data_IF_730680417452
#
_entry.id   IF_730680417452
#
_cell.length_a   1.000
_cell.length_b   1.000
_cell.length_c   1.000
_cell.angle_alpha   90.00
_cell.angle_beta   90.00
_cell.angle_gamma   90.00
#
_symmetry.space_group_name_H-M   'P 1'
#
loop_
_entity.id
_entity.type
_entity.pdbx_description
1 polymer ?
#
# COMPACT_ATOMS: atom_id res chain seq x y z
N UNK A 1 -0.19 31.60 5.63
CA UNK A 1 -0.15 30.36 6.71
C UNK A 1 -1.06 29.25 5.80
N UNK A 2 -0.23 27.88 5.48
CA UNK A 2 -1.03 27.17 5.20
C UNK A 2 -2.35 26.38 6.22
N UNK A 3 -3.42 26.28 5.78
CA UNK A 3 -4.27 25.87 6.71
C UNK A 3 -4.24 24.63 6.91
N UNK A 4 -4.19 24.26 8.32
CA UNK A 4 -4.02 22.91 9.48
C UNK A 4 -4.70 21.90 8.34
N UNK A 5 -4.74 20.56 8.66
CA UNK A 5 -5.44 19.79 7.91
C UNK A 5 -5.67 18.62 9.22
N UNK A 6 -6.42 18.35 9.86
CA UNK A 6 -6.93 17.34 11.04
C UNK A 6 -7.03 16.06 10.11
N UNK A 7 -6.69 15.09 11.05
CA UNK A 7 -7.34 13.59 10.94
C UNK A 7 -8.57 13.48 10.65
N UNK A 8 -9.26 14.34 11.38
CA UNK A 8 -10.99 14.18 10.44
C UNK A 8 -11.31 14.54 8.93
N UNK A 9 -10.56 15.45 8.84
CA UNK A 9 -10.34 16.61 7.67
C UNK A 9 -10.20 15.25 6.31
N UNK A 10 -9.05 14.28 6.81
CA UNK A 10 -8.20 13.60 6.14
C UNK A 10 -9.56 12.11 6.26
N UNK A 11 -9.84 11.81 7.19
CA UNK A 11 -11.03 10.70 6.75
C UNK A 11 -12.42 10.94 6.27
N UNK A 12 -12.86 12.18 6.20
CA UNK A 12 -13.67 12.45 5.53
C UNK A 12 -13.31 12.38 4.32
N UNK A 13 -12.66 12.67 4.30
CA UNK A 13 -12.14 12.89 2.46
C UNK A 13 -12.22 10.98 1.61
N UNK A 14 -11.36 10.43 2.89
CA UNK A 14 -11.55 8.70 2.58
C UNK A 14 -12.71 8.34 2.21
N UNK A 15 -13.63 8.80 3.35
CA UNK A 15 -15.23 7.51 3.85
C UNK A 15 -15.71 8.65 2.35
N UNK A 16 -15.92 9.80 1.93
CA UNK A 16 -16.10 9.87 0.06
C UNK A 16 -16.00 8.93 -1.07
N UNK A 17 -14.45 9.09 -0.94
CA UNK A 17 -13.82 7.46 -1.84
C UNK A 17 -14.51 6.24 -1.40
N UNK A 18 -14.60 5.59 -0.48
CA UNK A 18 -15.37 4.58 -0.03
C UNK A 18 -16.72 4.67 -0.52
N UNK A 19 -17.56 5.75 -0.15
CA UNK A 19 -19.15 5.86 -0.91
C UNK A 19 -19.28 6.02 -2.26
N UNK A 20 -18.49 6.70 -3.28
CA UNK A 20 -18.08 6.76 -4.36
C UNK A 20 -17.84 5.15 -4.90
N UNK A 21 -16.57 4.41 -4.64
CA UNK A 21 -16.34 3.39 -4.91
C UNK A 21 -17.37 1.89 -4.49
N UNK A 22 -18.27 2.21 -3.44
CA UNK A 22 -19.60 1.27 -3.17
C UNK A 22 -20.20 1.43 -4.27
N UNK A 23 -20.83 2.26 -4.23
CA UNK A 23 -21.92 2.56 -5.57
C UNK A 23 -21.37 2.05 -7.05
N UNK A 24 -19.79 2.17 -6.89
CA UNK A 24 -19.79 1.89 -8.20
C UNK A 24 -19.63 -0.12 -8.28
N UNK A 25 -19.24 -0.27 -6.97
CA UNK A 25 -19.49 -1.99 -6.69
C UNK A 25 -20.28 -2.81 -7.00
N UNK A 26 -21.60 -2.07 -6.55
CA UNK A 26 -22.84 -2.68 -7.41
C UNK A 26 -23.17 -3.20 -9.09
N UNK A 27 -22.43 -1.96 -9.18
CA UNK A 27 -22.52 -2.11 -11.40
C UNK A 27 -21.44 -3.47 -11.98
N UNK A 28 -20.34 -4.09 -10.55
CA UNK A 28 -20.18 -5.48 -11.13
C UNK A 28 -18.94 -5.28 -12.34
N UNK A 29 -18.31 -3.95 -12.41
CA UNK A 29 -17.64 -4.12 -13.92
C UNK A 29 -16.02 -3.43 -13.37
N UNK A 30 -15.66 -3.44 -12.05
CA UNK A 30 -14.22 -2.83 -12.41
C UNK A 30 -13.56 -3.16 -10.91
N UNK A 31 -12.70 -3.87 -11.31
CA UNK A 31 -11.47 -4.43 -10.37
C UNK A 31 -10.96 -3.11 -9.71
N UNK A 32 -10.59 -2.39 -10.72
CA UNK A 32 -10.18 -1.18 -10.53
C UNK A 32 -10.61 -0.27 -9.13
N UNK A 33 -12.20 -0.12 -8.83
CA UNK A 33 -13.13 0.48 -8.25
C UNK A 33 -12.78 -0.34 -6.28
N UNK A 34 -12.89 -1.71 -7.10
CA UNK A 34 -12.49 -2.95 -5.31
C UNK A 34 -11.11 -2.52 -4.95
N UNK A 35 -10.31 -2.16 -5.97
CA UNK A 35 -8.93 -2.22 -5.74
C UNK A 35 -8.63 -0.53 -4.67
N UNK A 36 -9.39 0.48 -5.07
CA UNK A 36 -9.12 1.84 -4.50
C UNK A 36 -9.73 1.72 -3.29
N UNK A 37 -11.42 0.74 -3.27
CA UNK A 37 -11.68 0.44 -1.99
C UNK A 37 -10.87 0.14 -0.97
N UNK A 38 -10.05 -0.76 -1.22
CA UNK A 38 -9.72 -1.38 -0.53
C UNK A 38 -8.27 -0.31 0.18
N UNK A 39 -7.32 0.25 -0.77
CA UNK A 39 -6.71 1.16 -0.77
C UNK A 39 -7.40 2.02 0.87
N UNK A 40 -8.14 2.89 0.48
CA UNK A 40 -9.37 3.69 1.11
C UNK A 40 -9.05 2.90 2.22
N UNK A 41 -9.89 2.21 2.52
CA UNK A 41 -9.86 1.21 4.08
C UNK A 41 -8.77 0.86 4.52
N UNK A 42 -7.54 0.82 4.07
CA UNK A 42 -6.14 0.61 4.63
C UNK A 42 -5.68 2.02 5.18
N UNK A 43 -6.05 3.12 4.41
CA UNK A 43 -5.89 4.69 4.88
C UNK A 43 -6.82 4.75 5.75
N UNK A 44 -7.65 4.09 6.10
CA UNK A 44 -8.67 4.59 7.34
C UNK A 44 -8.32 3.90 8.30
N UNK A 45 -7.85 2.77 8.17
CA UNK A 45 -7.41 1.89 9.03
C UNK A 45 -5.99 2.61 10.05
N UNK A 46 -5.21 2.99 9.07
CA UNK A 46 -3.72 3.65 9.12
C UNK A 46 -4.17 5.05 10.65
N UNK A 47 -5.23 5.73 10.16
CA UNK A 47 -5.80 6.57 10.93
C UNK A 47 -6.55 6.52 12.06
N UNK A 48 -7.45 5.47 11.90
CA UNK A 48 -7.52 5.18 13.25
C UNK A 48 -7.35 4.75 13.96
N UNK A 49 -5.68 3.75 13.61
CA UNK A 49 -4.71 3.57 14.39
C UNK A 49 -3.77 4.69 15.03
N UNK A 50 -3.56 5.84 14.46
CA UNK A 50 -2.82 6.73 14.78
C UNK A 50 -4.04 7.91 15.49
N UNK A 51 -5.43 8.02 15.55
CA UNK A 51 -5.80 8.24 16.73
C UNK A 51 -5.80 8.08 17.78
N UNK A 52 -5.66 6.52 18.08
CA UNK A 52 -5.96 5.45 19.31
C UNK A 52 -4.34 5.89 19.81
N UNK A 53 -3.25 6.20 19.24
CA UNK A 53 -2.21 6.82 20.27
C UNK A 53 -2.34 7.81 20.73
N UNK A 54 -1.54 7.65 22.21
CA UNK A 54 -2.05 8.51 23.38
C UNK A 54 -0.33 9.88 22.97
N UNK A 55 -0.61 10.69 22.25
CA UNK A 55 0.24 11.75 21.84
C UNK A 55 0.69 12.93 22.83
N UNK A 56 0.54 12.81 24.03
CA UNK A 56 1.23 13.33 25.14
C UNK A 56 2.62 12.43 25.97
N UNK A 57 2.66 11.00 24.48
CA UNK A 57 3.98 9.73 25.05
C UNK A 57 4.77 10.56 23.54
N UNK A 58 5.08 11.61 23.28
CA UNK A 58 5.61 11.52 21.68
C UNK A 58 6.97 10.86 21.54
N UNK A 59 7.64 10.87 22.79
CA UNK A 59 8.84 10.88 22.36
C UNK A 59 9.21 9.10 22.57
N UNK A 60 8.14 8.12 22.50
CA UNK A 60 8.24 7.14 22.37
C UNK A 60 7.37 7.03 21.24
N UNK A 61 6.39 7.52 21.34
CA UNK A 61 5.32 7.29 19.97
C UNK A 61 5.20 7.81 18.84
N UNK A 62 6.32 8.59 18.35
CA UNK A 62 6.90 9.23 17.00
C UNK A 62 7.52 7.76 15.88
N UNK A 63 8.26 6.84 16.71
CA UNK A 63 8.82 5.82 15.42
C UNK A 63 7.36 5.05 14.72
N UNK A 64 6.10 4.93 15.93
CA UNK A 64 5.12 3.58 15.50
C UNK A 64 4.38 4.67 14.48
N UNK A 65 4.06 6.00 14.94
CA UNK A 65 3.46 7.18 13.93
C UNK A 65 4.25 7.43 12.89
N UNK A 66 5.36 7.66 12.43
CA UNK A 66 6.08 7.52 11.18
C UNK A 66 5.87 6.12 10.16
N UNK A 67 6.01 4.97 11.07
CA UNK A 67 5.78 3.73 10.51
C UNK A 67 4.07 3.78 9.49
N UNK A 68 3.15 4.19 10.71
CA UNK A 68 2.05 4.12 9.96
C UNK A 68 1.77 5.27 8.78
N UNK A 69 2.27 6.66 9.01
CA UNK A 69 2.12 7.12 8.03
C UNK A 69 3.08 7.40 6.53
N UNK A 70 4.27 6.52 6.77
CA UNK A 70 4.59 6.12 5.48
C UNK A 70 3.49 4.84 4.81
N UNK A 71 3.10 4.00 5.87
CA UNK A 71 2.27 3.19 5.08
C UNK A 71 0.68 4.12 4.53
N UNK A 72 0.50 5.04 4.92
CA UNK A 72 -0.54 6.01 4.01
C UNK A 72 0.22 6.23 3.21
N UNK A 73 1.49 7.00 3.02
CA UNK A 73 2.13 7.67 1.81
C UNK A 73 2.30 6.74 0.52
N UNK A 74 2.57 5.47 1.04
CA UNK A 74 2.71 3.99 0.09
C UNK A 74 1.39 4.27 -0.41
N UNK A 75 0.35 4.04 0.31
CA UNK A 75 -1.15 3.87 0.19
C UNK A 75 -1.54 4.75 -1.08
N UNK A 76 -1.39 6.10 -0.66
CA UNK A 76 -1.81 7.14 -1.48
C UNK A 76 -0.98 7.25 -2.82
N UNK A 77 0.17 6.75 -3.21
CA UNK A 77 1.01 6.93 -4.32
C UNK A 77 -0.19 5.41 -4.79
N UNK A 78 -0.04 4.17 -4.46
CA UNK A 78 -0.60 3.44 -5.02
C UNK A 78 -1.87 3.60 -5.97
N UNK A 79 -2.92 4.19 -4.21
CA UNK A 79 -3.75 5.16 -5.02
C UNK A 79 -4.15 5.66 -6.39
N UNK A 80 -3.08 6.68 -6.09
CA UNK A 80 -3.09 8.02 -7.29
C UNK A 80 -2.32 6.41 -8.88
N UNK A 81 -1.58 6.02 -8.65
CA UNK A 81 -1.30 5.25 -9.65
C UNK A 81 -2.13 4.55 -10.13
N UNK A 82 -3.14 3.64 -9.31
CA UNK A 82 -3.97 2.47 -10.07
C UNK A 82 -5.09 3.90 -10.67
N UNK A 83 -5.37 5.23 -10.02
CA UNK A 83 -6.29 5.96 -10.89
C UNK A 83 -5.95 6.62 -11.85
N UNK A 84 -4.95 6.62 -12.36
CA UNK A 84 -4.10 7.32 -13.45
C UNK A 84 -4.02 6.15 -14.58
N UNK A 85 -3.50 4.66 -14.77
CA UNK A 85 -2.85 4.36 -15.48
C UNK A 85 -3.92 4.01 -16.98
N UNK A 86 -3.62 3.48 -17.83
CA UNK A 86 -5.02 3.04 -18.81
C UNK A 86 -5.38 1.53 -18.22
N UNK A 87 -6.92 1.21 -18.64
CA UNK A 87 -6.92 -0.14 -18.46
C UNK A 87 -6.65 -1.75 -18.88
N UNK A 88 -5.86 -1.19 -19.62
CA UNK A 88 -5.27 -2.40 -20.36
C UNK A 88 -3.97 -2.71 -19.39
N UNK A 89 -2.71 -1.40 -19.06
CA UNK A 89 -2.02 -1.85 -18.05
C UNK A 89 -2.59 -2.03 -16.72
N UNK A 90 -3.81 -1.63 -15.87
CA UNK A 90 -3.92 -1.86 -14.66
C UNK A 90 -4.34 -3.95 -14.16
N UNK A 91 -4.33 -4.52 -14.91
CA UNK A 91 -4.85 -5.54 -14.82
C UNK A 91 -3.23 -6.71 -14.80
N UNK A 92 -2.43 -6.16 -16.18
CA UNK A 92 -0.72 -6.10 -16.26
C UNK A 92 0.39 -5.76 -14.18
N UNK A 93 -0.87 -4.88 -14.26
CA UNK A 93 -0.37 -4.35 -13.14
C UNK A 93 -0.65 -4.48 -11.65
N UNK A 94 -2.01 -5.58 -11.74
CA UNK A 94 -2.10 -5.85 -10.56
C UNK A 94 -1.99 -7.79 -10.23
N UNK A 95 -1.58 -8.29 -11.16
CA UNK A 95 -0.90 -9.45 -11.38
C UNK A 95 0.35 -8.89 -11.04
N UNK A 96 1.10 -8.16 -11.81
CA UNK A 96 2.50 -8.24 -10.70
C UNK A 96 2.08 -7.88 -8.91
N UNK A 97 1.58 -7.19 -8.86
CA UNK A 97 1.23 -6.68 -7.30
C UNK A 97 0.78 -8.08 -6.74
N UNK A 98 -0.17 -8.98 -7.47
CA UNK A 98 -0.54 -10.42 -6.80
C UNK A 98 0.66 -11.40 -6.71
N UNK A 99 1.41 -11.39 -7.89
CA UNK A 99 2.71 -12.34 -7.98
C UNK A 99 3.47 -11.87 -6.39
N UNK A 100 3.78 -10.64 -6.20
CA UNK A 100 4.31 -10.22 -5.22
C UNK A 100 4.37 -10.41 -4.20
N UNK A 101 2.47 -10.07 -3.71
CA UNK A 101 2.11 -10.54 -2.51
C UNK A 101 2.50 -12.21 -2.78
N UNK A 102 1.65 -13.23 -3.63
CA UNK A 102 2.17 -14.80 -3.01
C UNK A 102 4.00 -14.92 -2.79
N UNK A 103 4.63 -14.02 -3.07
CA UNK A 103 6.21 -14.40 -3.46
C UNK A 103 6.63 -14.36 -1.54
N UNK A 104 6.04 -12.66 -1.30
CA UNK A 104 6.17 -12.72 0.58
C UNK A 104 5.52 -13.54 1.04
N UNK A 105 4.04 -13.70 0.84
CA UNK A 105 3.81 -14.86 1.75
C UNK A 105 4.80 -16.53 2.15
N UNK A 106 4.64 -16.47 0.83
CA UNK A 106 5.81 -18.13 -0.02
C UNK A 106 6.95 -17.98 1.35
N UNK A 107 7.67 -16.86 1.05
CA UNK A 107 8.90 -16.57 2.02
C UNK A 107 8.84 -16.22 3.30
N UNK A 108 7.34 -15.65 3.85
CA UNK A 108 7.05 -15.57 5.56
C UNK A 108 7.03 -16.84 5.79
N UNK A 109 5.90 -18.22 5.09
CA UNK A 109 5.59 -19.31 5.73
C UNK A 109 7.06 -20.10 5.73
N UNK A 110 8.09 -19.97 4.45
CA UNK A 110 9.40 -20.76 4.60
C UNK A 110 10.06 -20.48 6.03
N UNK A 111 10.30 -19.27 5.67
CA UNK A 111 11.12 -18.96 7.07
C UNK A 111 10.03 -19.03 8.39
N UNK A 112 8.87 -18.92 8.90
CA UNK A 112 8.25 -19.65 9.77
C UNK A 112 8.32 -21.05 9.67
N UNK A 113 8.08 -21.91 8.88
CA UNK A 113 8.65 -23.18 9.12
C UNK A 113 10.29 -23.34 9.53
N UNK A 114 11.48 -22.86 8.80
CA UNK A 114 12.37 -23.52 9.07
C UNK A 114 12.45 -22.84 10.76
N UNK A 115 12.50 -21.58 10.96
CA UNK A 115 12.47 -21.16 12.67
C UNK A 115 12.00 -22.31 13.40
N UNK A 116 10.48 -22.70 13.22
CA UNK A 116 10.31 -23.61 14.00
C UNK A 116 10.82 -25.04 14.08
N UNK A 117 11.46 -26.02 13.05
CA UNK A 117 12.19 -26.88 12.66
C UNK A 117 13.36 -27.10 13.23
N UNK A 118 14.40 -25.65 13.52
CA UNK A 118 15.29 -25.23 14.18
C UNK A 118 15.25 -25.26 15.77
N UNK A 119 13.98 -24.91 15.93
CA UNK A 119 13.30 -24.73 17.36
C UNK A 119 13.01 -26.40 18.06
N UNK A 120 12.26 -26.90 16.98
CA UNK A 120 12.02 -28.01 17.77
C UNK A 120 12.10 -29.46 16.49
N UNK A 121 13.42 -29.65 16.28
CA UNK A 121 13.84 -30.88 15.59
C UNK A 121 13.43 -32.17 15.47
N UNK A 122 12.34 -32.62 16.55
CA UNK A 122 12.02 -33.76 16.61
C UNK A 122 10.21 -33.63 15.70
N UNK A 123 9.81 -32.57 15.74
CA UNK A 123 8.54 -31.95 15.60
C UNK A 123 9.04 -31.32 13.82
N UNK A 124 10.11 -31.85 12.82
CA UNK A 124 9.94 -31.23 11.59
C UNK A 124 8.91 -32.12 10.55
N UNK A 125 8.64 -33.37 10.62
CA UNK A 125 7.50 -33.52 9.73
C UNK A 125 6.35 -33.07 10.01
N UNK A 126 5.72 -32.94 10.72
CA UNK A 126 4.63 -32.39 11.44
C UNK A 126 4.99 -30.77 10.47
N UNK A 127 5.86 -30.26 11.07
CA UNK A 127 5.90 -28.98 10.49
C UNK A 127 5.84 -28.69 8.78
N UNK A 128 6.33 -29.95 7.88
CA UNK A 128 6.66 -29.95 6.49
C UNK A 128 4.87 -30.12 6.27
N UNK A 129 4.68 -31.21 6.98
CA UNK A 129 3.01 -31.47 6.47
C UNK A 129 2.09 -30.28 6.52
N UNK A 130 2.06 -29.50 8.03
CA UNK A 130 1.56 -28.18 8.43
C UNK A 130 1.76 -27.37 7.11
N UNK A 131 3.22 -27.03 6.55
CA UNK A 131 3.15 -25.72 5.73
C UNK A 131 2.23 -26.19 4.17
N UNK A 132 2.62 -27.86 4.21
CA UNK A 132 1.30 -28.27 3.23
C UNK A 132 0.08 -28.09 2.87
N UNK A 133 -0.10 -28.71 3.95
CA UNK A 133 -1.98 -27.97 4.22
C UNK A 133 -1.85 -26.51 4.38
N UNK A 134 -1.73 -25.54 5.04
CA UNK A 134 -1.55 -24.49 4.29
C UNK A 134 -1.26 -24.11 2.85
N UNK A 135 -0.49 -24.38 2.08
CA UNK A 135 -0.20 -24.42 0.59
C UNK A 135 -1.63 -25.09 0.05
N UNK A 136 -1.72 -26.12 0.57
CA UNK A 136 -3.44 -26.71 -0.17
C UNK A 136 -4.71 -25.68 -0.18
N UNK A 137 -4.67 -24.84 1.19
CA UNK A 137 -5.94 -24.48 1.64
C UNK A 137 -5.69 -22.90 0.92
N UNK A 138 -4.77 -22.34 0.61
CA UNK A 138 -4.72 -21.18 -0.14
C UNK A 138 -4.47 -21.31 -1.78
N UNK A 139 -4.08 -22.56 -2.03
CA UNK A 139 -3.81 -22.68 -3.79
C UNK A 139 -4.84 -21.88 -4.55
N UNK A 140 -6.63 -22.23 -4.23
CA UNK A 140 -7.36 -21.75 -5.33
C UNK A 140 -7.71 -20.22 -4.84
N UNK A 141 -7.09 -19.08 -4.28
CA UNK A 141 -7.14 -17.96 -3.52
C UNK A 141 -5.83 -17.32 -4.24
N UNK A 142 -4.53 -18.07 -4.82
CA UNK A 142 -3.38 -17.76 -5.59
C UNK A 142 -2.93 -18.82 -6.58
N UNK A 143 -3.73 -19.46 -7.14
CA UNK A 143 -3.78 -20.20 -8.63
C UNK A 143 -3.12 -19.30 -9.65
N UNK A 144 -3.54 -18.51 -9.75
CA UNK A 144 -3.29 -17.16 -11.18
C UNK A 144 -1.53 -17.00 -10.90
N UNK A 145 -1.19 -17.20 -9.70
CA UNK A 145 0.37 -17.02 -9.20
C UNK A 145 1.16 -17.79 -9.14
N UNK A 146 0.50 -18.97 -9.72
CA UNK A 146 1.92 -20.16 -9.65
C UNK A 146 1.48 -21.06 -10.87
N UNK A 147 2.92 -21.50 -11.10
CA UNK A 147 2.90 -22.16 -12.10
C UNK A 147 3.57 -23.68 -11.07
N UNK A 148 2.92 -23.94 -10.44
CA UNK A 148 2.45 -25.74 -9.68
C UNK A 148 1.22 -25.98 -9.74
N UNK A 149 1.31 -27.24 -9.38
CA UNK A 149 -0.32 -27.82 -10.15
C UNK A 149 -0.80 -27.54 -7.87
N UNK A 150 -2.09 -27.80 -7.53
CA UNK A 150 -2.49 -27.73 -6.51
C UNK A 150 -2.40 -29.39 -5.31
N UNK A 151 -1.39 -29.33 -4.23
CA UNK A 151 -1.12 -30.07 -3.82
C UNK A 151 0.31 -30.15 -4.03
N UNK A 152 1.46 -30.14 -4.74
CA UNK A 152 2.82 -29.64 -4.98
C UNK A 152 3.30 -28.56 -4.25
N UNK A 153 4.47 -28.47 -4.09
CA UNK A 153 4.91 -27.34 -3.40
C UNK A 153 4.67 -25.90 -4.30
N UNK A 154 4.31 -24.86 -3.98
CA UNK A 154 4.45 -23.69 -4.91
C UNK A 154 5.65 -23.13 -5.04
N UNK A 155 5.60 -23.40 -6.57
CA UNK A 155 6.58 -22.58 -7.46
C UNK A 155 5.95 -21.15 -7.81
N UNK A 156 6.06 -19.87 -7.65
CA UNK A 156 5.69 -18.46 -8.20
C UNK A 156 5.94 -18.30 -9.22
N UNK A 157 4.82 -17.94 -10.09
CA UNK A 157 4.95 -17.35 -11.42
C UNK A 157 5.98 -16.57 -11.81
N UNK A 158 6.69 -16.17 -12.56
CA UNK A 158 7.60 -14.78 -13.15
C UNK A 158 6.86 -14.14 -13.35
N UNK A 159 6.34 -13.08 -12.51
CA UNK A 159 5.57 -11.46 -13.15
C UNK A 159 6.71 -11.09 -14.22
N UNK A 160 5.69 -10.81 -15.33
CA UNK A 160 6.70 -10.13 -16.56
C UNK A 160 6.81 -8.60 -16.36
N UNK A 161 7.72 -7.76 -16.44
CA UNK A 161 7.44 -6.16 -15.83
C UNK A 161 6.37 -5.63 -17.54
N UNK A 162 6.10 -4.31 -16.87
CA UNK A 162 5.13 -3.55 -18.00
C UNK A 162 6.00 -2.82 -18.23
N UNK A 163 5.58 -2.30 -19.33
CA UNK A 163 6.87 -1.01 -19.40
C UNK A 163 4.89 -0.01 -19.70
N UNK A 164 5.12 1.61 -18.77
CA UNK A 164 4.26 2.64 -18.57
C UNK A 164 4.93 3.61 -19.25
N UNK A 165 4.74 4.47 -20.31
CA UNK A 165 5.16 5.74 -20.54
C UNK A 165 6.84 5.23 -20.38
N UNK A 166 6.86 4.59 -20.85
CA UNK A 166 8.91 4.11 -21.43
C UNK A 166 9.36 3.58 -20.11
N UNK A 167 9.12 3.61 -19.07
CA UNK A 167 9.19 3.60 -17.40
C UNK A 167 8.84 1.97 -17.33
N UNK A 168 9.94 1.29 -16.61
CA UNK A 168 9.86 -0.76 -16.60
C UNK A 168 9.15 -0.60 -15.22
N UNK A 169 8.17 -1.11 -15.20
CA UNK A 169 7.20 -1.31 -13.72
C UNK A 169 7.76 -3.61 -13.63
N UNK A 170 7.74 -3.27 -12.15
CA UNK A 170 8.23 -4.33 -11.25
C UNK A 170 7.82 -4.52 -9.94
N UNK A 171 6.86 -3.84 -9.47
CA UNK A 171 6.07 -3.86 -8.35
C UNK A 171 6.23 -2.71 -7.50
N UNK A 172 7.65 -1.71 -7.21
CA UNK A 172 8.44 -1.02 -6.94
C UNK A 172 7.72 -0.16 -6.41
N UNK A 173 7.40 0.88 -5.23
CA UNK A 173 6.57 1.76 -4.99
C UNK A 173 7.72 2.95 -5.67
N UNK A 174 8.80 2.99 -5.47
CA UNK A 174 9.67 4.00 -6.69
C UNK A 174 9.41 4.33 -7.98
N UNK A 175 9.21 3.06 -8.45
CA UNK A 175 8.85 2.99 -10.55
C UNK A 175 7.59 3.35 -10.19
N UNK A 176 6.35 3.58 -9.41
CA UNK A 176 5.04 4.47 -9.19
C UNK A 176 5.27 5.08 -9.24
N UNK A 177 6.35 6.27 -8.44
CA UNK A 177 6.43 7.42 -8.44
C UNK A 177 7.10 8.05 -9.71
N UNK A 178 8.03 7.42 -10.21
CA UNK A 178 8.72 7.54 -11.32
C UNK A 178 8.18 7.30 -12.54
N UNK A 179 6.73 6.73 -12.56
CA UNK A 179 5.83 6.68 -13.54
C UNK A 179 5.08 7.85 -14.22
N UNK A 180 4.30 8.04 -12.42
CA UNK A 180 3.61 9.43 -12.27
C UNK A 180 4.17 10.47 -12.53
N UNK A 181 5.22 11.16 -12.33
CA UNK A 181 6.07 12.20 -12.95
C UNK A 181 6.01 12.58 -14.58
N UNK A 182 5.84 11.49 -15.06
CA UNK A 182 5.60 11.52 -16.54
C UNK A 182 3.98 11.79 -17.02
N UNK A 183 3.39 11.73 -16.13
CA UNK A 183 1.54 12.27 -16.58
C UNK A 183 1.99 13.88 -16.17
N UNK A 184 0.18 14.61 -16.60
CA UNK A 184 0.51 16.43 -16.49
C UNK A 184 1.24 16.74 -15.14
N UNK A 185 0.72 17.96 -14.74
CA UNK A 185 1.27 18.61 -13.92
C UNK A 185 0.68 18.73 -12.56
N UNK A 186 -0.95 18.28 -12.82
CA UNK A 186 -1.63 18.00 -11.34
C UNK A 186 -1.58 16.68 -11.31
N UNK A 187 -0.82 15.40 -11.87
CA UNK A 187 -0.74 14.36 -11.26
C UNK A 187 0.42 14.36 -10.77
N UNK A 188 1.70 15.01 -11.03
CA UNK A 188 2.83 14.81 -10.61
C UNK A 188 3.38 15.80 -9.66
N UNK A 189 2.54 17.01 -9.09
CA UNK A 189 2.42 17.49 -7.86
C UNK A 189 1.61 16.55 -7.28
N UNK A 190 0.83 16.53 -7.53
CA UNK A 190 -0.14 15.12 -6.71
C UNK A 190 1.04 14.01 -6.08
N UNK A 191 1.86 13.32 -7.31
CA UNK A 191 3.05 12.37 -6.44
C UNK A 191 4.13 12.76 -5.98
N UNK A 192 4.08 14.25 -5.82
CA UNK A 192 5.40 14.58 -4.56
C UNK A 192 5.29 14.08 -3.16
N UNK A 193 4.31 13.67 -2.74
CA UNK A 193 3.80 13.17 -1.47
C UNK A 193 5.43 12.06 -1.18
N UNK A 194 5.37 11.25 -2.77
CA UNK A 194 6.46 10.50 -2.18
C UNK A 194 8.13 10.56 -1.39
N UNK A 195 8.02 11.85 -1.16
CA UNK A 195 9.08 12.75 -0.61
C UNK A 195 8.91 12.41 0.83
N UNK A 196 7.41 12.10 1.13
CA UNK A 196 7.50 11.99 3.08
C UNK A 196 7.87 10.45 2.79
N UNK A 197 7.57 9.47 2.16
CA UNK A 197 8.02 8.24 2.29
C UNK A 197 9.72 8.18 2.20
N UNK A 198 10.05 8.69 1.32
CA UNK A 198 11.48 8.35 1.88
C UNK A 198 11.97 9.27 3.35
N UNK A 199 11.39 10.19 3.56
CA UNK A 199 11.85 10.38 4.63
C UNK A 199 11.35 9.68 5.88
N UNK A 200 10.15 9.59 5.94
CA UNK A 200 9.62 8.28 6.79
C UNK A 200 10.84 7.19 7.32
N UNK A 201 10.45 6.61 5.91
CA UNK A 201 11.23 5.45 5.73
C UNK A 201 13.11 5.34 7.05
N UNK A 202 13.54 6.66 6.75
CA UNK A 202 14.55 6.36 7.90
C UNK A 202 14.37 6.11 9.35
N UNK A 203 13.05 6.15 9.79
CA UNK A 203 12.98 5.82 11.40
C UNK A 203 12.37 4.40 11.19
N UNK A 204 12.69 3.64 10.09
CA UNK A 204 12.89 1.91 10.78
C UNK A 204 14.43 1.29 10.46
N UNK A 205 15.74 2.56 10.16
CA UNK A 205 16.55 2.14 10.38
C UNK A 205 17.31 2.39 11.40
N UNK A 206 17.53 2.00 12.44
CA UNK A 206 18.08 2.47 13.78
C UNK A 206 19.95 3.09 13.07
N UNK A 207 20.10 4.42 13.38
CA UNK A 207 21.34 4.97 13.66
C UNK A 207 21.43 6.15 14.39
N UNK A 208 22.41 6.16 15.07
CA UNK A 208 22.97 7.30 16.11
C UNK A 208 22.67 8.29 15.35
N UNK A 209 22.62 8.86 14.06
CA UNK A 209 22.45 10.37 13.29
C UNK A 209 20.56 10.16 13.48
N UNK A 210 20.08 9.40 13.13
CA UNK A 210 18.84 8.96 12.59
C UNK A 210 17.55 9.18 14.03
N UNK A 211 18.64 8.46 15.31
CA UNK A 211 18.08 8.90 16.53
C UNK A 211 17.47 10.45 16.96
N UNK A 212 18.75 11.26 16.72
CA UNK A 212 18.20 12.64 16.90
C UNK A 212 17.43 13.79 15.89
N UNK A 213 16.93 12.56 14.42
CA UNK A 213 16.20 13.07 13.90
C UNK A 213 14.53 12.65 14.52
N UNK A 214 14.22 11.51 14.58
CA UNK A 214 13.31 10.73 15.18
C UNK A 214 12.95 11.45 16.24
N UNK A 215 13.38 12.06 17.62
CA UNK A 215 13.28 13.12 18.47
C UNK A 215 12.80 14.32 18.08
N UNK A 216 12.14 14.95 16.68
CA UNK A 216 12.15 16.80 16.68
C UNK A 216 10.48 16.30 16.15
N UNK A 217 10.05 16.13 17.37
CA UNK A 217 8.29 16.48 17.34
C UNK A 217 7.69 17.97 16.22
N UNK A 218 8.42 18.66 16.56
CA UNK A 218 7.97 20.08 15.50
C UNK A 218 7.70 19.87 13.74
N UNK A 219 8.87 19.05 13.79
CA UNK A 219 9.21 18.51 12.34
C UNK A 219 8.39 17.46 11.71
N UNK A 220 8.22 16.15 12.24
CA UNK A 220 7.07 15.10 12.26
C UNK A 220 6.19 15.89 12.24
N UNK A 221 5.05 16.52 13.33
CA UNK A 221 4.04 17.45 13.04
C UNK A 221 4.05 18.23 11.37
N UNK A 222 4.45 18.66 11.34
CA UNK A 222 4.69 19.64 10.36
C UNK A 222 4.97 18.53 8.95
N UNK A 223 5.01 17.29 8.75
CA UNK A 223 5.35 16.16 7.68
C UNK A 223 4.06 15.68 7.85
N UNK A 224 3.55 15.51 9.18
CA UNK A 224 2.08 14.90 9.09
C UNK A 224 0.80 15.50 8.71
N UNK A 225 0.87 16.77 8.77
CA UNK A 225 0.14 17.75 8.42
C UNK A 225 -0.30 17.88 6.57
N UNK A 226 1.31 17.65 6.53
CA UNK A 226 2.09 17.86 4.89
C UNK A 226 1.18 16.76 4.50
N UNK A 227 0.99 15.01 4.77
CA UNK A 227 0.49 13.89 4.44
C UNK A 227 -1.12 14.26 4.52
N UNK A 228 -1.52 14.89 5.26
CA UNK A 228 -2.98 14.75 5.44
C UNK A 228 -3.30 15.87 4.29
N UNK A 229 -2.92 16.63 4.34
CA UNK A 229 -3.30 17.39 2.89
C UNK A 229 -3.52 16.32 1.82
N UNK A 230 -2.36 16.09 1.66
CA UNK A 230 -1.90 15.05 0.63
C UNK A 230 -2.97 14.17 0.53
N UNK A 231 -3.40 13.45 1.34
CA UNK A 231 -4.65 12.47 1.43
C UNK A 231 -5.97 13.50 0.83
N UNK A 232 -5.99 14.47 1.28
CA UNK A 232 -7.39 15.32 0.54
C UNK A 232 -7.06 15.51 -1.07
N UNK A 233 -6.17 16.15 -1.08
CA UNK A 233 -5.93 16.24 -2.48
C UNK A 233 -5.72 15.35 -3.49
N UNK A 234 -5.25 14.12 -3.27
CA UNK A 234 -5.48 13.21 -3.99
C UNK A 234 -6.52 12.27 -3.96
N UNK A 235 -7.51 12.07 -2.83
CA UNK A 235 -8.63 11.72 -2.77
C UNK A 235 -9.69 12.67 -3.73
N UNK A 236 -9.80 14.00 -3.43
CA UNK A 236 -10.93 14.62 -4.20
C UNK A 236 -10.08 14.80 -5.43
N UNK A 237 -8.78 14.52 -6.31
CA UNK A 237 -8.47 14.46 -7.52
C UNK A 237 -9.32 12.93 -8.17
N UNK A 238 -9.11 12.10 -7.53
CA UNK A 238 -9.47 10.75 -7.49
C UNK A 238 -11.38 10.62 -7.48
N UNK A 239 -12.01 11.80 -6.71
CA UNK A 239 -13.51 11.47 -6.80
C UNK A 239 -13.86 12.67 -7.63
N UNK A 240 -13.37 13.35 -8.31
CA UNK A 240 -13.62 14.63 -9.49
C UNK A 240 -13.67 13.33 -10.41
N UNK A 241 -12.28 12.52 -10.70
CA UNK A 241 -12.09 12.23 -11.98
C UNK A 241 -13.12 11.05 -12.64
N UNK A 242 -13.85 10.04 -11.25
CA UNK A 242 -14.39 8.90 -11.11
C UNK A 242 -15.80 9.43 -11.02
N UNK A 243 -16.65 10.79 -10.14
CA UNK A 243 -17.84 11.17 -10.18
C UNK A 243 -18.26 11.92 -11.69
N UNK A 244 -16.69 12.51 -12.49
CA UNK A 244 -17.61 12.58 -13.21
C UNK A 244 -18.03 11.76 -14.75
N UNK A 245 -17.01 10.80 -14.57
CA UNK A 245 -18.42 9.68 -15.63
C UNK A 245 -19.59 8.85 -15.19
N UNK A 246 -19.72 9.88 -14.07
CA UNK A 246 -21.27 8.71 -13.80
C UNK A 246 -22.12 9.92 -14.39
N UNK A 247 -21.81 11.54 -14.04
CA UNK A 247 -23.08 12.22 -14.34
C UNK A 247 -22.68 12.68 -16.23
N UNK A 248 -21.64 11.92 -16.99
CA UNK A 248 -22.19 12.42 -18.02
C UNK A 248 -21.28 13.60 -19.11
N UNK A 249 -20.69 14.41 -17.96
CA UNK A 249 -20.26 15.71 -18.40
C UNK A 249 -18.75 15.66 -19.07
#
# INVERSE_FOLDING_TARGET
MSKEVTIKDALSMVEKIQKLTELCYNDTKSNRFVALNDLARKIRACFNAIYLLPLDQYDVLCVPANLIYRCIVSDLITTLFIAVIDDSQFYEVMHIMDVDFAKSLKNSLDANIEIRKETYPDESDDFDELSKNYQIKLYDDLKDCLSSEKGEEWKIEKSKAVIINGIRYTGQIRQMYDILKTYDNEVRALASVYQYYRLLSQSEHYSLKGRIFNYKQELYEKYYNKIRCNVCLIEGYIYKKFNAFETGE
#
